data_IF_533745324731
#
_entry.id   IF_533745324731
#
_cell.length_a   1.000
_cell.length_b   1.000
_cell.length_c   1.000
_cell.angle_alpha   90.00
_cell.angle_beta   90.00
_cell.angle_gamma   90.00
#
_symmetry.space_group_name_H-M   'P 1'
#
loop_
_entity.id
_entity.type
_entity.pdbx_description
1 polymer ?
#
# COMPACT_ATOMS: atom_id res chain seq x y z
N UNK A 1 -11.34 -9.20 -12.38
CA UNK A 1 -10.59 -8.72 -13.53
C UNK A 1 -11.17 -7.10 -12.77
N UNK A 2 -12.16 -6.41 -11.94
CA UNK A 2 -12.07 -5.41 -10.97
C UNK A 2 -11.12 -5.54 -9.90
N UNK A 3 -10.68 -6.08 -9.47
CA UNK A 3 -10.24 -6.31 -8.09
C UNK A 3 -8.87 -6.46 -8.93
N UNK A 4 -8.36 -6.73 -9.56
CA UNK A 4 -7.00 -6.62 -10.08
C UNK A 4 -6.60 -5.34 -10.46
N UNK A 5 -7.77 -5.17 -11.36
CA UNK A 5 -7.77 -3.24 -12.03
C UNK A 5 -7.72 -2.20 -10.65
N UNK A 6 -8.42 -2.54 -9.59
CA UNK A 6 -8.47 -1.78 -8.58
C UNK A 6 -7.11 -1.83 -7.65
N UNK A 7 -6.35 -2.67 -7.47
CA UNK A 7 -4.74 -3.13 -7.43
C UNK A 7 -4.05 -2.05 -8.00
N UNK A 8 -4.02 -1.79 -9.36
CA UNK A 8 -3.39 -1.45 -9.93
C UNK A 8 -3.42 0.04 -9.92
N UNK A 9 -4.63 0.16 -9.63
CA UNK A 9 -4.86 2.25 -9.82
C UNK A 9 -4.47 2.59 -8.39
N UNK A 10 -4.83 1.45 -6.94
CA UNK A 10 -4.40 1.92 -5.99
C UNK A 10 -2.93 2.06 -5.98
N UNK A 11 -1.89 1.06 -6.75
CA UNK A 11 -0.78 1.26 -6.62
C UNK A 11 -0.09 2.50 -7.08
N UNK A 12 -0.78 3.11 -7.95
CA UNK A 12 -0.21 4.61 -8.35
C UNK A 12 -0.62 5.64 -7.79
N UNK A 13 -1.80 5.65 -6.72
CA UNK A 13 -2.58 6.51 -5.33
C UNK A 13 -1.56 6.34 -3.94
N UNK A 14 -0.21 5.75 -4.04
CA UNK A 14 0.27 4.98 -2.65
C UNK A 14 1.22 6.20 -2.37
N UNK A 15 0.95 6.86 -1.28
CA UNK A 15 1.78 8.14 -0.68
C UNK A 15 2.32 7.74 0.81
N UNK A 16 3.45 8.20 0.75
CA UNK A 16 4.23 8.18 1.96
C UNK A 16 5.19 9.14 2.40
N UNK A 17 5.60 9.98 3.68
CA UNK A 17 7.07 10.63 3.32
C UNK A 17 7.91 9.51 4.15
N UNK A 18 9.37 10.26 4.33
CA UNK A 18 10.39 9.63 4.75
C UNK A 18 10.55 9.62 6.36
N UNK A 19 10.82 8.59 6.64
CA UNK A 19 11.49 8.06 8.43
C UNK A 19 11.87 9.03 8.98
N UNK A 20 12.48 10.99 8.59
CA UNK A 20 12.30 12.14 9.04
C UNK A 20 11.12 12.45 9.48
N UNK A 21 9.47 12.25 9.11
CA UNK A 21 8.37 12.14 9.62
C UNK A 21 8.12 12.24 10.79
N UNK A 22 8.57 10.77 11.52
CA UNK A 22 8.75 10.02 12.38
C UNK A 22 9.94 10.56 13.44
N UNK A 23 11.00 10.88 13.08
CA UNK A 23 12.02 11.70 13.94
C UNK A 23 12.10 12.62 14.21
N UNK A 24 11.12 13.68 13.75
CA UNK A 24 11.13 14.89 13.24
C UNK A 24 9.25 15.16 14.37
N UNK A 25 8.90 14.44 14.89
CA UNK A 25 7.64 14.45 15.36
C UNK A 25 6.18 15.08 14.52
N UNK A 26 6.53 14.09 13.26
CA UNK A 26 5.20 14.70 12.10
C UNK A 26 3.73 14.65 12.23
N UNK A 27 2.92 15.14 12.81
CA UNK A 27 1.65 13.80 13.17
C UNK A 27 1.37 14.06 11.71
N UNK A 28 1.77 14.31 10.52
CA UNK A 28 0.77 13.69 9.78
C UNK A 28 0.98 12.14 9.39
N UNK A 29 2.04 11.47 9.90
CA UNK A 29 1.97 9.96 10.23
C UNK A 29 0.87 9.11 10.61
N UNK A 30 0.08 9.50 11.66
CA UNK A 30 -0.80 9.44 12.00
C UNK A 30 -2.08 9.45 11.50
N UNK A 31 -2.02 9.99 10.03
CA UNK A 31 -3.67 10.03 9.16
C UNK A 31 -2.99 9.18 8.21
N UNK A 32 -1.96 8.52 7.96
CA UNK A 32 -1.40 7.34 6.95
C UNK A 32 -2.65 6.02 6.52
N UNK A 33 -2.87 5.56 7.73
CA UNK A 33 -4.02 4.61 7.87
C UNK A 33 -5.30 4.90 7.01
N UNK A 34 -5.39 6.19 7.99
CA UNK A 34 -6.92 6.77 7.27
C UNK A 34 -6.56 7.27 5.22
N UNK A 35 -5.65 7.87 5.43
CA UNK A 35 -5.52 8.20 4.07
C UNK A 35 -5.27 7.02 3.22
N UNK A 36 -4.74 5.92 3.36
CA UNK A 36 -4.49 4.57 2.86
C UNK A 36 -5.96 4.26 2.36
N UNK A 37 -6.84 4.17 3.64
CA UNK A 37 -8.03 3.73 3.34
C UNK A 37 -9.13 4.66 2.43
N UNK A 38 -8.67 5.61 2.36
CA UNK A 38 -9.54 6.40 1.65
C UNK A 38 -8.71 6.61 0.06
N UNK A 39 -7.88 6.31 -0.02
CA UNK A 39 -7.08 6.16 -1.42
C UNK A 39 -7.84 4.70 -2.09
N UNK A 40 -7.78 3.86 -1.36
CA UNK A 40 -8.49 2.43 -1.74
C UNK A 40 -10.25 2.46 -1.92
N UNK A 41 -10.73 3.55 -1.37
CA UNK A 41 -12.05 3.59 -1.66
C UNK A 41 -12.12 4.67 -3.42
N UNK A 42 -11.09 5.56 -2.98
CA UNK A 42 -10.97 6.20 -4.45
C UNK A 42 -10.75 5.46 -5.90
N UNK A 43 -9.95 4.59 -5.37
CA UNK A 43 -9.46 3.46 -6.58
C UNK A 43 -11.00 2.50 -7.10
N UNK A 44 -11.44 2.53 -6.18
CA UNK A 44 -12.63 1.91 -6.41
C UNK A 44 -13.43 2.16 -7.76
N UNK A 45 -13.93 3.73 -6.99
CA UNK A 45 -14.57 4.54 -7.75
C UNK A 45 -13.63 4.89 -9.18
N UNK A 46 -12.67 5.51 -9.06
CA UNK A 46 -11.89 5.56 -10.48
C UNK A 46 -11.85 4.22 -11.47
N UNK A 47 -11.93 3.13 -11.08
CA UNK A 47 -12.25 1.91 -11.83
C UNK A 47 -13.62 1.67 -12.32
N UNK A 48 -14.31 1.94 -11.93
CA UNK A 48 -16.00 2.00 -11.75
C UNK A 48 -16.23 3.06 -12.73
N UNK A 49 -15.87 4.43 -12.66
CA UNK A 49 -15.43 5.09 -13.61
C UNK A 49 -14.50 5.33 -15.01
N UNK A 50 -14.27 3.90 -15.18
CA UNK A 50 -13.23 3.24 -17.21
C UNK A 50 -11.60 3.85 -16.82
N UNK A 51 -11.45 4.23 -15.07
CA UNK A 51 -10.04 4.81 -15.45
C UNK A 51 -9.12 3.15 -15.29
N UNK A 52 -7.89 2.99 -15.91
CA UNK A 52 -7.17 2.01 -15.90
C UNK A 52 -5.88 2.01 -15.59
N UNK A 53 -5.41 1.64 -14.43
CA UNK A 53 -3.52 1.70 -14.14
C UNK A 53 -2.86 0.92 -14.72
N UNK A 54 -1.66 1.15 -14.84
CA UNK A 54 -0.55 0.32 -14.97
C UNK A 54 -1.00 -1.23 -14.87
N UNK A 55 -0.43 -2.28 -15.99
CA UNK A 55 -0.49 -3.16 -16.41
C UNK A 55 -0.23 -4.25 -14.89
N UNK A 56 0.98 -4.02 -14.51
CA UNK A 56 1.71 -4.48 -13.30
C UNK A 56 2.15 -3.66 -12.16
N UNK A 57 0.88 -2.88 -11.49
CA UNK A 57 1.31 -1.64 -11.05
C UNK A 57 2.12 -1.55 -9.29
N UNK A 58 2.07 -2.80 -8.78
CA UNK A 58 2.66 -2.95 -7.38
C UNK A 58 3.62 -3.64 -7.62
N UNK A 59 4.29 -4.05 -8.87
CA UNK A 59 5.72 -4.63 -9.14
C UNK A 59 6.38 -2.90 -10.11
N UNK A 60 5.53 -2.35 -10.53
CA UNK A 60 5.94 -0.73 -11.34
C UNK A 60 6.27 0.23 -10.22
N UNK A 61 5.14 0.42 -9.25
CA UNK A 61 5.51 1.28 -7.98
C UNK A 61 6.31 1.26 -6.80
N UNK A 62 6.36 -0.28 -6.50
CA UNK A 62 7.06 -0.76 -5.51
C UNK A 62 8.31 -1.29 -6.01
N UNK A 63 8.74 -1.54 -6.79
CA UNK A 63 9.84 -1.72 -7.29
C UNK A 63 10.66 -1.09 -8.36
N UNK A 64 10.36 0.06 -8.87
CA UNK A 64 11.10 1.22 -9.47
C UNK A 64 11.00 2.82 -9.05
N UNK A 65 9.93 3.30 -8.26
CA UNK A 65 9.29 3.85 -7.81
C UNK A 65 9.95 4.39 -6.27
N UNK A 66 9.20 3.66 -5.42
CA UNK A 66 9.43 3.44 -3.60
C UNK A 66 10.25 2.76 -3.60
N UNK A 67 11.35 1.89 -4.28
CA UNK A 67 12.35 0.74 -3.80
C UNK A 67 12.92 0.49 -4.67
N UNK A 68 14.34 -0.05 -4.91
CA UNK A 68 15.18 -0.25 -5.41
C UNK A 68 14.86 -2.05 -6.13
N UNK A 69 13.97 -2.85 -4.94
CA UNK A 69 13.98 -4.30 -4.89
C UNK A 69 12.04 -4.52 -4.33
N UNK A 70 11.77 -5.19 -4.98
CA UNK A 70 10.46 -5.40 -4.80
C UNK A 70 10.39 -7.05 -5.10
N UNK A 71 10.26 -8.08 -4.42
CA UNK A 71 9.86 -9.34 -4.77
C UNK A 71 8.13 -9.90 -4.67
N UNK A 72 7.57 -10.10 -6.00
CA UNK A 72 5.97 -10.24 -5.63
C UNK A 72 6.39 -11.72 -5.48
N UNK A 73 7.11 -12.63 -5.52
CA UNK A 73 6.76 -13.90 -5.25
C UNK A 73 6.84 -13.95 -3.39
N UNK A 74 7.71 -13.10 -2.75
CA UNK A 74 7.69 -13.35 -1.30
C UNK A 74 6.28 -12.74 -0.61
N UNK A 75 6.06 -11.85 -1.58
CA UNK A 75 4.72 -11.02 -1.08
C UNK A 75 3.49 -12.07 -1.40
N UNK A 76 3.39 -13.31 -1.72
CA UNK A 76 2.22 -14.08 -1.61
C UNK A 76 2.76 -14.96 -1.42
N UNK A 77 3.58 -15.35 -0.62
CA UNK A 77 3.95 -16.45 -0.14
C UNK A 77 3.47 -16.40 0.89
N UNK A 78 2.45 -17.69 1.26
CA UNK A 78 1.84 -18.36 2.53
C UNK A 78 0.61 -17.45 2.47
N UNK A 79 0.08 -16.99 1.72
CA UNK A 79 -1.44 -15.79 1.70
C UNK A 79 -1.95 -17.40 1.44
N UNK A 80 -2.81 -16.81 2.78
CA UNK A 80 -4.17 -17.78 2.93
C UNK A 80 -3.46 -19.19 4.05
N UNK A 81 -2.09 -19.20 4.20
CA UNK A 81 -2.21 -20.37 5.02
C UNK A 81 -1.53 -19.89 6.41
N UNK A 82 -1.05 -18.33 6.69
CA UNK A 82 -0.76 -17.99 7.70
C UNK A 82 -1.36 -16.21 7.80
N UNK A 83 -1.39 -15.99 8.88
CA UNK A 83 -1.84 -14.04 9.72
C UNK A 83 -0.91 -13.97 9.91
N UNK A 84 -0.67 -12.72 9.69
CA UNK A 84 0.66 -11.89 10.16
C UNK A 84 -0.15 -11.41 11.05
N UNK A 85 -1.28 -11.03 11.50
CA UNK A 85 -2.04 -10.70 12.90
C UNK A 85 -1.34 -11.12 14.03
N UNK A 86 -1.34 -12.47 13.70
CA UNK A 86 -0.72 -13.42 14.74
C UNK A 86 0.65 -13.15 15.64
N UNK A 87 1.17 -12.80 14.99
CA UNK A 87 2.57 -12.55 15.45
C UNK A 87 2.73 -10.71 15.78
N UNK A 88 2.06 -10.05 15.79
CA UNK A 88 1.70 -9.00 16.07
C UNK A 88 1.88 -8.73 17.79
N UNK A 89 2.53 -7.33 17.88
CA UNK A 89 2.97 -7.02 19.44
C UNK A 89 2.34 -5.66 19.33
N UNK A 90 2.04 -5.09 20.71
CA UNK A 90 1.81 -3.74 21.51
C UNK A 90 3.23 -3.05 21.63
N UNK A 91 3.20 -2.22 21.57
CA UNK A 91 4.57 -1.10 22.37
C UNK A 91 3.95 -0.75 23.53
N UNK A 92 4.60 -0.95 24.61
CA UNK A 92 4.99 -0.76 25.47
C UNK A 92 5.09 0.95 26.00
N UNK A 93 5.87 1.63 25.15
CA UNK A 93 6.50 2.86 24.89
C UNK A 93 6.22 3.44 23.47
N UNK A 94 6.12 4.77 23.20
CA UNK A 94 5.91 5.31 22.19
C UNK A 94 7.46 5.80 21.98
#
# INVERSE_FOLDING_TARGET
ARIRETINVASSLTLASSKRTMLEGGTVRNAYAGISNRMALMAIDLVEAGFVGERDGLSSVFGKVVSERFDTVKMIDGLGAGWQIDRNYFKLHS
#
